data_IF_996063950989
#
_entry.id   IF_996063950989
#
_cell.length_a   1.000
_cell.length_b   1.000
_cell.length_c   1.000
_cell.angle_alpha   90.00
_cell.angle_beta   90.00
_cell.angle_gamma   90.00
#
_symmetry.space_group_name_H-M   'P 1'
#
loop_
_entity.id
_entity.type
_entity.pdbx_description
1 polymer ?
#
# COMPACT_ATOMS: atom_id res chain seq x y z
N UNK A 1 2.18 16.49 -19.63
CA UNK A 1 1.09 16.00 -18.12
C UNK A 1 1.94 15.68 -17.30
N UNK A 2 2.82 14.85 -17.27
CA UNK A 2 3.57 14.63 -16.27
C UNK A 2 3.93 15.25 -15.24
N UNK A 3 4.46 16.43 -15.22
CA UNK A 3 5.00 17.02 -14.32
C UNK A 3 3.67 17.99 -13.30
N UNK A 4 2.66 17.83 -13.80
CA UNK A 4 1.35 18.27 -13.01
C UNK A 4 0.50 16.69 -12.32
N UNK A 5 1.38 15.72 -11.96
CA UNK A 5 0.22 14.98 -11.34
C UNK A 5 0.55 14.80 -10.05
N UNK A 6 -0.26 14.66 -9.25
CA UNK A 6 -0.09 14.86 -7.47
C UNK A 6 0.88 13.58 -7.01
N UNK A 7 0.86 13.47 -5.87
CA UNK A 7 1.88 12.25 -5.03
C UNK A 7 0.65 11.77 -4.56
N UNK A 8 0.68 10.24 -4.47
CA UNK A 8 -0.06 8.99 -4.03
C UNK A 8 0.69 8.29 -2.50
N UNK A 9 0.01 8.94 -1.61
CA UNK A 9 -0.02 7.77 -0.51
C UNK A 9 -0.57 5.75 -0.70
N UNK A 10 -0.25 5.18 -0.81
CA UNK A 10 -0.81 3.67 -1.02
C UNK A 10 -0.84 2.82 0.24
N UNK A 11 -1.60 2.52 0.88
CA UNK A 11 -1.74 1.77 2.08
C UNK A 11 -2.42 0.36 2.64
N UNK A 12 -1.46 -0.27 2.38
CA UNK A 12 -1.99 -1.51 3.08
C UNK A 12 -1.66 -2.36 3.91
N UNK A 13 -2.84 -3.19 4.32
CA UNK A 13 -2.72 -3.47 5.84
C UNK A 13 -2.76 -4.75 5.67
N UNK A 14 -2.23 -5.41 6.77
CA UNK A 14 -2.36 -6.35 6.87
C UNK A 14 -2.34 -7.09 8.68
N UNK A 15 -3.44 -8.11 9.01
CA UNK A 15 -3.37 -8.37 10.67
C UNK A 15 -2.53 -9.39 11.02
N UNK A 16 -2.29 -10.36 10.38
CA UNK A 16 -1.54 -11.68 11.28
C UNK A 16 -1.33 -12.79 9.76
N UNK A 17 0.20 -12.84 10.12
CA UNK A 17 1.18 -13.14 9.41
C UNK A 17 0.60 -15.13 9.31
N UNK A 18 0.09 -15.96 10.08
CA UNK A 18 -0.53 -16.81 10.08
C UNK A 18 -1.70 -17.29 9.12
N UNK A 19 -2.37 -16.03 8.92
CA UNK A 19 -3.70 -16.04 8.16
C UNK A 19 -3.31 -15.37 7.12
N UNK A 20 -2.54 -14.57 7.28
CA UNK A 20 -2.19 -14.03 6.24
C UNK A 20 -0.80 -13.64 5.77
N UNK A 21 -0.27 -15.01 4.74
CA UNK A 21 0.90 -15.09 4.71
C UNK A 21 2.18 -14.20 4.39
N UNK A 22 3.26 -14.12 5.18
CA UNK A 22 4.05 -12.73 4.27
C UNK A 22 4.45 -12.64 2.57
N UNK A 23 4.67 -13.98 2.22
CA UNK A 23 4.58 -14.26 0.85
C UNK A 23 3.44 -13.55 -0.19
N UNK A 24 1.86 -13.22 0.42
CA UNK A 24 1.01 -13.00 -0.55
C UNK A 24 0.73 -11.34 0.08
N UNK A 25 1.38 -11.17 1.22
CA UNK A 25 1.43 -9.93 1.55
C UNK A 25 2.46 -8.92 0.38
N UNK A 26 3.81 -9.86 0.37
CA UNK A 26 4.61 -9.26 -0.41
C UNK A 26 4.14 -8.96 -2.08
N UNK A 27 3.29 -9.99 -2.15
CA UNK A 27 2.74 -10.06 -3.80
C UNK A 27 1.90 -8.37 -4.36
N UNK A 28 0.83 -8.66 -2.91
CA UNK A 28 0.54 -7.52 -2.83
C UNK A 28 1.09 -5.91 -3.03
N UNK A 29 2.38 -5.77 -2.57
CA UNK A 29 3.12 -5.02 -2.30
C UNK A 29 4.12 -4.83 -3.51
N UNK A 30 4.32 -5.32 -4.15
CA UNK A 30 5.23 -5.57 -5.41
C UNK A 30 4.01 -5.37 -6.58
N UNK A 31 3.00 -5.59 -6.72
CA UNK A 31 1.85 -4.92 -8.02
C UNK A 31 1.94 -4.22 -7.64
N UNK A 32 1.44 -3.24 -6.25
CA UNK A 32 0.86 -1.71 -6.07
C UNK A 32 2.51 -1.01 -6.97
N UNK A 33 3.57 -1.54 -6.23
CA UNK A 33 5.03 -0.94 -6.46
C UNK A 33 5.32 -0.49 -8.16
N UNK A 34 4.75 -1.41 -9.10
CA UNK A 34 4.78 -1.44 -10.17
C UNK A 34 3.67 -0.96 -11.29
N UNK A 35 3.26 0.10 -9.99
CA UNK A 35 1.62 0.81 -11.24
C UNK A 35 3.02 2.04 -12.61
N UNK A 36 1.87 2.00 -13.40
CA UNK A 36 2.50 2.50 -13.99
C UNK A 36 2.10 4.29 -13.98
N UNK A 37 3.07 4.91 -12.88
CA UNK A 37 2.85 6.32 -12.43
C UNK A 37 4.42 6.52 -11.91
N UNK A 38 5.01 7.88 -11.67
CA UNK A 38 6.11 8.40 -11.25
C UNK A 38 6.36 7.84 -10.05
N UNK A 39 7.45 6.90 -10.17
CA UNK A 39 7.82 5.85 -8.92
C UNK A 39 7.88 6.90 -7.71
N UNK A 40 9.01 8.29 -8.00
CA UNK A 40 9.21 9.32 -6.80
C UNK A 40 8.03 9.83 -6.22
N UNK A 41 6.54 10.14 -7.15
CA UNK A 41 5.00 10.81 -6.35
C UNK A 41 4.63 9.15 -5.78
N UNK A 42 4.67 8.12 -5.89
CA UNK A 42 4.30 7.15 -4.66
C UNK A 42 4.88 6.99 -3.71
N UNK A 43 3.97 6.74 -2.63
CA UNK A 43 4.42 6.31 -1.43
C UNK A 43 3.51 5.55 -0.66
N UNK A 44 4.28 4.03 -0.22
CA UNK A 44 3.77 2.94 0.08
C UNK A 44 4.13 2.58 1.51
N UNK A 45 3.09 2.00 2.12
CA UNK A 45 3.14 2.18 3.28
C UNK A 45 2.32 0.87 3.54
N UNK A 46 3.08 -0.42 4.05
CA UNK A 46 2.40 -1.48 5.07
C UNK A 46 2.48 -1.56 6.66
N UNK A 47 1.13 -1.63 7.07
CA UNK A 47 0.47 -1.20 7.96
C UNK A 47 0.23 -3.26 8.52
N UNK A 48 1.33 -3.24 9.56
CA UNK A 48 0.84 -4.71 9.98
C UNK A 48 0.49 -4.60 11.58
N UNK A 49 -0.34 -4.76 11.31
CA UNK A 49 -1.22 -5.07 12.84
C UNK A 49 -0.68 -6.32 14.17
N UNK A 50 -0.25 -7.38 13.13
CA UNK A 50 0.23 -8.43 13.62
C UNK A 50 1.73 -8.44 14.38
N UNK A 51 2.41 -7.01 13.67
CA UNK A 51 3.65 -6.76 14.61
C UNK A 51 5.01 -7.79 14.50
N UNK A 52 4.83 -8.37 13.13
CA UNK A 52 5.66 -9.40 13.01
C UNK A 52 6.90 -9.17 12.16
N UNK A 53 7.83 -9.85 12.89
CA UNK A 53 9.16 -9.78 12.46
C UNK A 53 9.27 -10.46 11.07
N UNK A 54 8.73 -11.56 10.84
CA UNK A 54 8.63 -12.31 9.98
C UNK A 54 7.44 -11.88 8.23
N UNK A 55 7.20 -10.74 8.68
CA UNK A 55 6.37 -9.84 8.01
C UNK A 55 7.69 -8.53 7.63
N UNK A 56 8.22 -8.10 8.41
CA UNK A 56 9.20 -6.99 8.03
C UNK A 56 10.59 -7.98 7.35
N UNK A 57 10.34 -8.71 7.50
CA UNK A 57 11.64 -9.43 6.22
C UNK A 57 11.36 -9.83 5.58
N UNK A 58 10.01 -10.37 5.02
CA UNK A 58 9.23 -10.30 3.82
C UNK A 58 9.93 -9.35 2.92
N UNK A 59 9.10 -7.85 3.82
CA UNK A 59 9.11 -6.66 3.14
C UNK A 59 10.36 -6.32 2.86
N UNK A 60 11.33 -6.44 3.24
CA UNK A 60 12.92 -6.27 2.98
C UNK A 60 13.27 -7.19 2.06
N UNK A 61 12.94 -8.50 1.83
CA UNK A 61 12.98 -9.49 0.29
C UNK A 61 12.57 -8.53 -0.69
N UNK A 62 10.89 -8.16 -0.61
CA UNK A 62 10.41 -7.84 -1.78
C UNK A 62 11.05 -5.98 -2.15
N UNK A 63 11.69 -5.24 -1.14
CA UNK A 63 12.25 -4.10 -1.19
C UNK A 63 13.70 -4.71 -2.31
N UNK A 64 14.57 -5.60 -2.16
CA UNK A 64 15.54 -5.73 -2.76
C UNK A 64 15.06 -6.23 -3.81
N UNK A 65 14.45 -7.34 -4.47
CA UNK A 65 13.68 -7.76 -5.50
C UNK A 65 13.08 -6.89 -6.35
N UNK A 66 12.11 -5.85 -5.71
CA UNK A 66 11.75 -4.95 -6.44
C UNK A 66 12.93 -3.88 -7.10
N UNK A 67 14.04 -4.06 -7.31
CA UNK A 67 15.27 -3.21 -7.99
C UNK A 67 14.86 -4.16 -9.85
N UNK A 68 14.65 -5.50 -9.50
CA UNK A 68 14.52 -5.78 -10.94
C UNK A 68 13.08 -6.31 -11.37
N UNK A 69 12.12 -6.28 -10.41
CA UNK A 69 11.17 -6.64 -10.98
C UNK A 69 10.20 -5.26 -11.34
N UNK A 70 10.52 -4.02 -11.09
CA UNK A 70 9.66 -2.86 -11.50
C UNK A 70 10.20 -2.72 -12.46
N UNK A 71 11.86 -2.57 -13.16
CA UNK A 71 12.66 -2.81 -14.66
C UNK A 71 11.28 -3.55 -15.51
N UNK A 72 11.39 -4.73 -14.72
CA UNK A 72 11.04 -6.09 -15.86
C UNK A 72 9.63 -5.54 -16.34
N UNK A 73 8.76 -5.09 -14.79
CA UNK A 73 7.18 -5.18 -15.51
C UNK A 73 7.33 -3.77 -16.49
N UNK A 74 8.54 -2.61 -16.88
CA UNK A 74 8.15 -1.42 -17.44
C UNK A 74 8.73 -2.20 -18.69
N UNK A 75 9.32 -2.79 -19.18
CA UNK A 75 10.09 -2.94 -20.17
C UNK A 75 9.73 -3.95 -20.83
N UNK A 76 8.77 -4.89 -20.51
CA UNK A 76 7.92 -5.83 -21.06
C UNK A 76 6.28 -5.81 -20.41
N UNK A 77 5.62 -5.01 -20.16
CA UNK A 77 4.20 -4.56 -20.25
C UNK A 77 3.80 -5.07 -19.38
N UNK A 78 4.35 -6.26 -18.23
CA UNK A 78 3.74 -6.74 -17.58
C UNK A 78 2.36 -6.79 -17.42
N UNK A 79 1.32 -7.78 -17.11
CA UNK A 79 0.12 -7.44 -16.52
C UNK A 79 -0.04 -9.51 -16.12
N UNK A 80 -1.20 -9.19 -14.99
CA UNK A 80 -0.77 -7.98 -13.96
C UNK A 80 0.22 -7.79 -12.91
N UNK A 81 0.66 -6.98 -12.41
CA UNK A 81 1.81 -6.66 -12.07
C UNK A 81 2.46 -7.87 -10.60
N UNK A 82 1.55 -8.14 -10.58
CA UNK A 82 1.50 -9.25 -8.81
C UNK A 82 2.44 -10.73 -9.29
N UNK A 83 3.68 -10.91 -9.07
CA UNK A 83 4.56 -11.24 -9.72
C UNK A 83 3.94 -13.19 -9.71
N UNK A 84 3.34 -13.87 -8.28
CA UNK A 84 2.46 -14.54 -8.04
C UNK A 84 0.99 -14.61 -9.08
N UNK A 85 0.95 -14.01 -9.43
CA UNK A 85 -0.28 -13.64 -10.29
C UNK A 85 -0.15 -14.28 -11.52
N UNK A 86 1.03 -13.06 -12.20
CA UNK A 86 0.80 -13.32 -13.23
C UNK A 86 2.28 -14.89 -13.37
N UNK A 87 3.12 -15.15 -12.76
CA UNK A 87 4.06 -16.23 -13.14
C UNK A 87 2.66 -17.62 -13.03
N UNK A 88 1.96 -17.65 -12.22
CA UNK A 88 0.59 -18.72 -12.31
C UNK A 88 0.25 -18.73 -13.41
N UNK A 89 -0.10 -17.61 -14.18
CA UNK A 89 -0.47 -17.85 -15.64
C UNK A 89 0.19 -17.79 -16.92
N UNK A 90 1.35 -17.24 -16.96
CA UNK A 90 2.30 -16.72 -17.80
C UNK A 90 2.76 -18.38 -18.40
N UNK A 91 2.71 -18.09 -19.47
CA UNK A 91 3.57 -19.24 -20.47
C UNK A 91 4.72 -18.77 -20.96
N UNK A 92 5.84 -19.56 -20.82
CA UNK A 92 7.12 -18.91 -21.47
C UNK A 92 7.05 -18.47 -22.69
N UNK A 93 7.90 -17.30 -22.85
CA UNK A 93 8.26 -17.05 -24.37
C UNK A 93 8.93 -18.03 -24.86
N UNK A 94 8.71 -18.43 -26.52
CA UNK A 94 9.65 -19.63 -27.13
C UNK A 94 9.62 -18.86 -28.69
N UNK A 95 9.54 -17.61 -28.87
CA UNK A 95 9.74 -17.00 -30.24
C UNK A 95 11.00 -16.16 -29.76
N UNK A 96 11.53 -15.46 -29.01
CA UNK A 96 12.53 -14.29 -28.85
C UNK A 96 13.41 -14.92 -27.82
N UNK A 97 14.67 -15.33 -28.48
CA UNK A 97 15.96 -15.94 -27.13
C UNK A 97 16.40 -15.32 -25.69
N UNK A 98 16.13 -13.87 -26.38
CA UNK A 98 16.48 -13.03 -25.14
C UNK A 98 15.04 -12.62 -24.09
N UNK A 99 14.46 -12.64 -25.00
CA UNK A 99 13.10 -12.44 -23.56
C UNK A 99 13.01 -13.32 -22.82
N UNK A 100 13.12 -14.86 -23.37
CA UNK A 100 12.95 -15.84 -22.83
C UNK A 100 13.66 -16.31 -22.02
N UNK A 101 14.91 -15.75 -22.04
CA UNK A 101 16.60 -15.58 -20.54
C UNK A 101 16.35 -14.88 -19.98
N UNK A 102 15.58 -13.79 -19.95
CA UNK A 102 15.02 -12.80 -18.87
C UNK A 102 13.99 -12.91 -18.21
N UNK A 103 12.97 -13.49 -18.60
CA UNK A 103 11.58 -13.80 -18.28
C UNK A 103 12.05 -14.87 -17.30
N UNK A 104 12.89 -16.05 -17.74
CA UNK A 104 13.73 -17.35 -17.21
C UNK A 104 14.06 -16.49 -15.60
N UNK A 105 15.17 -16.09 -16.45
CA UNK A 105 16.29 -15.98 -14.75
C UNK A 105 15.26 -14.79 -13.70
N UNK A 106 13.95 -14.07 -14.35
CA UNK A 106 13.26 -12.92 -13.42
C UNK A 106 12.21 -14.40 -12.70
N UNK A 107 11.77 -14.96 -13.92
CA UNK A 107 11.14 -16.43 -12.72
C UNK A 107 11.98 -16.84 -11.94
N UNK A 108 13.14 -17.38 -11.73
CA UNK A 108 14.18 -17.88 -10.54
C UNK A 108 14.25 -16.96 -9.53
N UNK A 109 14.77 -15.63 -9.92
CA UNK A 109 14.95 -14.04 -9.04
C UNK A 109 13.62 -14.66 -7.92
N UNK A 110 12.12 -14.45 -8.75
CA UNK A 110 10.77 -14.58 -7.91
C UNK A 110 10.75 -15.69 -7.30
N UNK A 111 11.16 -16.94 -7.41
CA UNK A 111 10.72 -18.14 -6.92
C UNK A 111 11.91 -18.39 -5.75
N UNK A 112 13.21 -17.75 -6.02
CA UNK A 112 14.15 -17.97 -4.65
C UNK A 112 13.72 -16.76 -3.85
N UNK A 113 13.09 -15.64 -4.24
CA UNK A 113 12.61 -14.81 -2.92
C UNK A 113 11.59 -15.30 -2.21
N UNK A 114 10.56 -15.96 -2.92
CA UNK A 114 9.71 -16.84 -2.11
C UNK A 114 9.86 -17.90 -1.22
N UNK A 115 11.16 -18.75 -1.80
CA UNK A 115 11.66 -19.64 -1.12
C UNK A 115 12.39 -19.40 0.34
N UNK A 116 13.13 -18.29 0.33
CA UNK A 116 13.12 -17.31 1.21
C UNK A 116 12.49 -17.43 2.40
N UNK A 117 11.44 -16.21 2.45
CA UNK A 117 10.38 -15.99 2.94
C UNK A 117 9.58 -17.27 3.78
N UNK A 118 9.32 -18.03 3.03
CA UNK A 118 8.44 -19.43 3.13
C UNK A 118 9.37 -20.28 4.15
N UNK A 119 10.93 -20.27 3.63
CA UNK A 119 12.04 -21.21 5.06
C UNK A 119 12.08 -20.38 6.13
N UNK A 120 12.10 -19.06 5.87
CA UNK A 120 11.95 -18.34 7.51
C UNK A 120 10.61 -18.21 7.99
N UNK A 121 9.80 -18.28 7.38
CA UNK A 121 8.18 -18.23 7.91
C UNK A 121 8.11 -19.63 8.80
N UNK A 122 8.57 -20.71 7.94
CA UNK A 122 8.07 -22.09 8.49
C UNK A 122 9.18 -22.39 9.50
N UNK A 123 10.77 -21.62 9.72
CA UNK A 123 11.37 -21.62 10.85
C UNK A 123 10.85 -21.07 12.14
N UNK A 124 9.38 -20.24 11.90
CA UNK A 124 9.13 -19.52 12.93
C UNK A 124 10.23 -18.30 13.54
N UNK A 125 11.20 -18.12 13.05
CA UNK A 125 12.35 -17.34 13.49
C UNK A 125 12.89 -16.19 12.66
N UNK A 126 13.46 -15.60 12.52
CA UNK A 126 14.65 -15.38 11.59
C UNK A 126 15.61 -15.17 12.47
N UNK A 127 16.96 -15.38 11.33
CA UNK A 127 18.61 -16.31 11.83
C UNK A 127 19.09 -15.38 11.84
N UNK A 128 20.47 -15.01 13.18
CA UNK A 128 21.41 -13.94 13.14
C UNK A 128 21.87 -13.44 12.01
N UNK A 129 22.23 -13.99 11.45
CA UNK A 129 22.80 -13.71 10.03
C UNK A 129 22.29 -12.87 8.99
N UNK A 130 20.86 -13.45 9.29
CA UNK A 130 19.94 -12.54 8.29
C UNK A 130 19.47 -10.98 9.23
N UNK A 131 19.16 -11.07 10.78
CA UNK A 131 18.60 -9.83 11.60
C UNK A 131 20.05 -8.97 11.28
N UNK A 132 21.05 -9.26 11.84
CA UNK A 132 22.48 -8.27 11.32
C UNK A 132 22.26 -7.70 10.06
N UNK A 133 21.48 -7.59 9.38
CA UNK A 133 21.69 -6.85 7.91
C UNK A 133 21.18 -5.91 7.79
N UNK A 134 20.41 -6.00 8.81
CA UNK A 134 19.31 -4.88 8.87
C UNK A 134 19.33 -4.34 10.41
N UNK A 135 19.59 -2.94 10.48
CA UNK A 135 19.39 -2.68 11.86
C UNK A 135 17.57 -2.25 12.22
N UNK A 136 16.91 -2.26 11.81
CA UNK A 136 15.42 -2.65 11.76
C UNK A 136 14.51 -3.67 13.07
N UNK A 137 15.29 -4.83 12.86
CA UNK A 137 15.34 -6.40 13.59
C UNK A 137 15.79 -5.55 15.27
N UNK A 138 16.34 -5.14 15.27
CA UNK A 138 16.50 -4.41 17.23
C UNK A 138 14.97 -3.91 17.75
N UNK A 139 14.31 -3.38 17.02
CA UNK A 139 13.27 -3.18 17.20
C UNK A 139 12.09 -4.05 17.80
N UNK A 140 12.19 -5.56 17.61
CA UNK A 140 11.37 -6.76 18.30
C UNK A 140 12.46 -6.97 19.53
N UNK A 141 13.55 -6.88 19.87
CA UNK A 141 14.23 -7.12 21.11
C UNK A 141 13.64 -6.10 22.04
N UNK A 142 13.10 -4.86 22.35
CA UNK A 142 12.16 -4.32 23.19
C UNK A 142 11.05 -4.57 23.56
N UNK A 143 10.10 -5.46 21.94
CA UNK A 143 9.16 -5.90 22.47
C UNK A 143 8.70 -6.89 23.28
N UNK A 144 7.18 -6.89 24.32
CA UNK A 144 7.20 -8.12 24.80
C UNK A 144 6.33 -9.01 24.31
N UNK A 145 5.34 -8.47 23.62
CA UNK A 145 4.59 -9.35 22.56
C UNK A 145 4.00 -8.43 21.57
N UNK A 146 2.91 -9.11 20.10
CA UNK A 146 2.56 -9.11 19.45
C UNK A 146 2.04 -7.64 19.56
N UNK A 147 0.75 -7.82 21.32
CA UNK A 147 0.16 -7.43 21.42
C UNK A 147 0.24 -6.07 22.71
N UNK A 148 2.03 -5.80 22.78
CA UNK A 148 2.77 -5.23 24.03
C UNK A 148 3.85 -4.57 23.34
N UNK A 149 4.16 -4.02 22.15
CA UNK A 149 5.16 -3.18 21.73
C UNK A 149 5.16 -1.49 21.63
N UNK A 150 5.96 -1.12 21.60
CA UNK A 150 6.08 0.31 20.74
C UNK A 150 6.19 0.43 19.13
N UNK A 151 5.94 2.03 19.19
CA UNK A 151 5.75 2.02 17.53
C UNK A 151 7.07 1.55 16.36
N UNK A 152 6.67 0.87 15.59
CA UNK A 152 7.61 0.41 14.89
C UNK A 152 7.60 0.51 13.72
N UNK A 153 8.55 1.32 12.97
CA UNK A 153 8.65 2.19 12.04
C UNK A 153 10.00 2.13 11.28
N UNK A 154 9.71 2.05 10.06
CA UNK A 154 11.29 2.03 9.38
C UNK A 154 10.97 1.96 8.00
N UNK A 155 11.72 2.58 7.11
CA UNK A 155 11.92 3.12 5.49
C UNK A 155 12.63 2.31 5.08
N UNK A 156 12.52 1.32 4.31
CA UNK A 156 13.31 0.05 3.72
C UNK A 156 13.61 0.86 2.39
N UNK A 157 13.04 1.79 1.53
CA UNK A 157 13.03 2.39 0.33
C UNK A 157 12.68 4.17 0.28
N UNK A 158 13.96 4.98 0.85
CA UNK A 158 13.34 6.36 0.48
C UNK A 158 13.14 6.65 -0.62
N UNK A 159 12.28 6.96 -1.47
CA UNK A 159 12.20 7.56 -3.01
C UNK A 159 12.36 8.71 -2.95
N UNK A 160 12.83 9.49 -2.00
CA UNK A 160 13.27 10.98 -1.49
C UNK A 160 14.45 11.29 -1.84
N UNK A 161 15.49 9.99 -1.38
CA UNK A 161 16.78 9.82 -1.72
C UNK A 161 16.72 10.09 -3.51
N UNK A 162 17.99 10.59 -3.87
CA UNK A 162 18.44 10.47 -5.17
C UNK A 162 19.06 9.22 -5.80
N UNK A 163 19.51 8.32 -4.26
CA UNK A 163 20.10 6.92 -4.71
C UNK A 163 18.92 5.83 -4.69
N UNK A 164 17.80 5.86 -4.62
CA UNK A 164 16.76 5.07 -4.02
C UNK A 164 16.57 4.57 -5.72
N UNK A 165 17.63 4.02 -6.68
CA UNK A 165 16.96 3.39 -7.46
C UNK A 165 16.98 1.93 -7.80
N UNK A 166 16.45 1.68 -8.70
CA UNK A 166 16.47 0.12 -9.50
C UNK A 166 17.90 0.40 -10.07
N UNK A 167 17.73 -1.22 -10.80
CA UNK A 167 19.51 -1.67 -11.54
C UNK A 167 19.23 -0.79 -12.63
N UNK A 168 18.10 -0.45 -13.11
CA UNK A 168 18.49 0.88 -14.58
C UNK A 168 18.31 2.06 -14.17
N UNK A 169 18.61 2.53 -13.01
CA UNK A 169 18.90 3.76 -12.63
C UNK A 169 17.55 4.53 -12.45
N UNK A 170 16.33 4.05 -12.22
CA UNK A 170 15.02 4.52 -12.22
C UNK A 170 14.45 4.87 -10.71
N UNK A 171 14.24 5.79 -10.29
CA UNK A 171 13.77 6.10 -9.00
C UNK A 171 13.01 4.69 -8.20
N UNK A 172 12.99 4.24 -7.13
CA UNK A 172 11.99 3.64 -6.56
C UNK A 172 10.44 4.40 -5.65
N UNK A 173 9.62 3.94 -5.63
CA UNK A 173 9.01 4.87 -4.67
C UNK A 173 9.25 4.10 -3.20
N UNK A 174 8.92 5.70 -2.33
CA UNK A 174 8.99 5.05 -0.87
C UNK A 174 7.80 3.68 -0.32
N UNK A 175 9.02 3.24 0.15
CA UNK A 175 8.17 1.62 0.89
C UNK A 175 8.20 1.96 2.43
N UNK A 176 7.73 2.08 3.46
CA UNK A 176 7.14 2.16 4.67
C UNK A 176 6.63 0.80 5.52
N UNK A 177 7.79 0.40 6.41
CA UNK A 177 6.86 -0.47 7.32
C UNK A 177 6.34 0.16 8.56
N UNK A 178 5.05 -0.15 8.77
CA UNK A 178 4.82 0.31 10.06
C UNK A 178 4.08 -0.68 10.78
N UNK A 179 4.14 -0.44 12.21
CA UNK A 179 3.67 -1.80 13.49
C UNK A 179 3.33 -0.45 14.52
N UNK A 180 1.86 -0.26 14.36
CA UNK A 180 1.70 0.80 15.32
C UNK A 180 1.77 0.36 17.06
N UNK A 181 2.10 1.47 18.27
CA UNK A 181 2.01 0.81 19.29
C UNK A 181 0.68 0.00 19.71
N UNK A 182 0.93 -0.79 20.45
CA UNK A 182 -0.12 -2.04 20.81
C UNK A 182 0.52 -1.84 22.45
N UNK A 183 -0.72 -1.39 23.22
CA UNK A 183 -0.77 -1.61 24.93
C UNK A 183 -2.34 -2.38 24.97
N UNK A 184 -2.01 -3.84 26.01
CA UNK A 184 -2.95 -4.53 26.08
C UNK A 184 -4.29 -4.18 26.97
N UNK A 185 -4.30 -2.99 27.30
CA UNK A 185 -5.32 -1.89 27.99
C UNK A 185 -6.03 -0.76 27.22
N UNK A 186 -5.43 -0.78 25.88
CA UNK A 186 -6.55 0.18 25.06
C UNK A 186 -6.83 -0.64 23.62
N UNK A 187 -7.90 -0.28 23.43
CA UNK A 187 -8.74 -0.76 22.02
C UNK A 187 -8.14 -0.23 20.82
N UNK A 188 -7.60 -0.80 19.81
CA UNK A 188 -6.80 -0.81 18.88
C UNK A 188 -7.54 -0.34 17.27
N UNK A 189 -8.75 -0.70 17.33
CA UNK A 189 -9.81 -0.61 16.25
C UNK A 189 -9.27 -0.85 14.91
N UNK A 190 -8.66 -1.95 15.15
CA UNK A 190 -8.47 -2.94 13.73
C UNK A 190 -7.91 -2.08 13.10
N UNK A 191 -8.67 -2.34 11.24
CA UNK A 191 -7.80 -1.73 10.19
C UNK A 191 -8.28 -0.25 10.24
N UNK A 192 -9.08 0.14 10.72
CA UNK A 192 -9.54 1.65 10.76
C UNK A 192 -8.61 2.52 11.72
N UNK A 193 -7.90 1.68 12.83
CA UNK A 193 -7.33 2.48 13.67
C UNK A 193 -5.79 2.54 12.63
N UNK A 194 -5.13 0.98 12.12
CA UNK A 194 -4.28 0.95 11.50
C UNK A 194 -4.42 2.52 10.13
N UNK A 195 -5.02 2.25 9.53
CA UNK A 195 -5.83 3.66 8.76
C UNK A 195 -5.19 5.14 8.93
N UNK A 196 -5.98 5.10 10.54
CA UNK A 196 -5.57 6.11 11.09
C UNK A 196 -4.64 6.46 11.55
N UNK A 197 -3.57 5.82 11.90
CA UNK A 197 -1.59 5.84 12.47
C UNK A 197 -1.16 6.33 10.61
N UNK A 198 -1.47 5.36 9.91
CA UNK A 198 -0.72 5.69 8.26
C UNK A 198 -1.08 7.41 8.03
N UNK A 199 -2.54 7.63 8.15
CA UNK A 199 -3.27 8.89 7.29
C UNK A 199 -2.41 9.67 8.07
N UNK A 200 -1.75 9.72 9.66
CA UNK A 200 -0.97 10.56 10.50
C UNK A 200 0.58 10.47 9.80
N UNK A 201 1.21 9.05 9.99
CA UNK A 201 2.51 9.01 9.40
C UNK A 201 2.69 9.66 8.27
N UNK A 202 1.60 9.51 7.25
CA UNK A 202 2.09 9.51 6.07
C UNK A 202 1.91 11.22 5.40
N UNK A 203 1.54 12.00 6.39
CA UNK A 203 1.32 13.62 6.65
C UNK A 203 2.54 13.94 6.69
N UNK A 204 3.41 13.59 7.29
CA UNK A 204 5.25 13.80 7.97
C UNK A 204 6.25 13.47 6.82
N UNK A 205 5.15 12.57 5.89
CA UNK A 205 6.89 11.60 5.20
C UNK A 205 6.43 12.20 3.73
N UNK A 206 5.34 11.92 3.29
CA UNK A 206 5.32 12.36 1.88
C UNK A 206 3.76 13.27 1.38
N UNK A 207 2.89 13.68 2.24
CA UNK A 207 1.85 14.35 2.38
C UNK A 207 0.97 14.22 1.19
N UNK A 208 1.17 13.09 0.56
CA UNK A 208 0.19 13.13 -0.81
C UNK A 208 -1.11 13.23 -0.73
N UNK A 209 -1.63 14.09 -1.58
CA UNK A 209 -3.04 14.50 -1.52
C UNK A 209 -4.33 13.31 -1.94
N UNK A 210 -3.79 12.45 -2.70
CA UNK A 210 -4.72 11.36 -2.56
C UNK A 210 -3.98 9.98 -1.85
N UNK A 211 -5.32 9.07 -1.64
CA UNK A 211 -4.82 7.94 -0.45
C UNK A 211 -5.19 7.34 -1.09
N UNK A 212 -4.56 5.75 -1.80
CA UNK A 212 -5.13 4.58 -1.78
C UNK A 212 -5.07 3.65 -0.79
N UNK A 213 -5.69 3.00 -0.35
CA UNK A 213 -6.40 1.97 0.23
C UNK A 213 -6.48 0.33 -0.45
N UNK A 214 -5.88 -0.79 0.21
CA UNK A 214 -5.95 -1.96 -0.75
C UNK A 214 -5.35 -2.94 0.58
N UNK A 215 -6.26 -3.87 0.20
CA UNK A 215 -5.85 -5.33 1.47
C UNK A 215 -5.23 -5.96 1.05
N UNK A 216 -4.05 -6.66 1.87
CA UNK A 216 -3.19 -7.57 1.91
C UNK A 216 -3.24 -9.02 0.89
N UNK A 217 -4.32 -9.26 0.87
CA UNK A 217 -5.02 -10.59 -0.07
C UNK A 217 -5.49 -9.61 -1.73
N UNK A 218 -5.40 -8.40 -1.96
CA UNK A 218 -6.15 -7.69 -3.19
C UNK A 218 -4.79 -7.23 -3.87
N UNK A 219 -4.65 -7.48 -5.03
CA UNK A 219 -3.47 -6.95 -6.20
C UNK A 219 -3.63 -6.34 -7.22
N UNK A 220 -3.12 -5.36 -8.32
CA UNK A 220 -3.85 -4.62 -9.12
C UNK A 220 -3.87 -5.35 -10.50
N UNK A 221 -5.17 -5.67 -11.06
CA UNK A 221 -5.09 -6.31 -12.44
C UNK A 221 -4.28 -5.16 -13.85
N UNK A 222 -4.69 -4.01 -13.86
CA UNK A 222 -4.26 -2.89 -14.26
C UNK A 222 -3.33 -1.80 -13.63
N UNK A 223 -2.15 -1.85 -14.18
CA UNK A 223 -1.10 -0.45 -13.65
C UNK A 223 -1.52 0.94 -14.06
N UNK A 224 -2.47 1.21 -15.03
CA UNK A 224 -3.01 2.43 -15.32
C UNK A 224 -4.18 3.22 -14.10
N UNK A 225 -4.21 2.12 -13.18
CA UNK A 225 -5.25 2.37 -11.97
C UNK A 225 -5.44 3.66 -11.60
N UNK A 226 -4.68 3.93 -10.92
CA UNK A 226 -3.33 5.13 -10.57
C UNK A 226 -4.25 6.76 -11.28
N UNK A 227 -3.74 6.36 -13.15
CA UNK A 227 -4.17 7.85 -13.51
C UNK A 227 -5.71 7.41 -13.89
N UNK A 228 -5.89 6.58 -13.51
CA UNK A 228 -7.42 6.21 -14.16
C UNK A 228 -8.25 7.05 -13.01
N UNK A 229 -8.27 6.60 -12.53
CA UNK A 229 -8.47 7.27 -10.56
C UNK A 229 -8.62 8.61 -10.49
N UNK A 230 -7.11 9.27 -10.92
CA UNK A 230 -6.87 10.77 -11.27
C UNK A 230 -7.71 11.93 -12.43
N UNK A 231 -8.25 10.85 -13.27
CA UNK A 231 -9.05 11.47 -14.18
C UNK A 231 -10.15 12.07 -13.54
N UNK A 232 -10.85 11.63 -12.56
CA UNK A 232 -12.17 11.49 -12.03
C UNK A 232 -11.54 12.97 -10.94
N UNK A 233 -10.48 12.34 -10.06
CA UNK A 233 -9.97 13.51 -9.11
C UNK A 233 -9.66 14.74 -9.72
N UNK A 234 -8.85 15.03 -10.77
CA UNK A 234 -8.23 15.86 -11.27
C UNK A 234 -9.16 16.91 -12.54
N UNK A 235 -10.26 16.33 -12.64
CA UNK A 235 -11.86 17.12 -13.33
C UNK A 235 -11.80 18.23 -13.11
N UNK A 236 -11.68 19.05 -14.13
CA UNK A 236 -11.66 21.04 -13.39
C UNK A 236 -13.45 20.75 -12.92
N UNK A 237 -13.84 20.38 -13.94
CA UNK A 237 -15.87 20.72 -13.60
C UNK A 237 -15.97 19.95 -12.14
N UNK A 238 -15.94 18.97 -11.93
CA UNK A 238 -16.55 18.19 -11.03
C UNK A 238 -15.55 17.67 -10.05
N UNK A 239 -14.11 17.50 -10.54
CA UNK A 239 -13.49 16.45 -9.24
C UNK A 239 -13.68 16.97 -8.04
N UNK A 240 -13.41 18.65 -7.53
CA UNK A 240 -13.67 19.23 -6.39
C UNK A 240 -14.80 18.71 -5.79
N UNK A 241 -16.01 17.66 -6.22
CA UNK A 241 -17.08 17.76 -5.47
C UNK A 241 -16.55 15.70 -5.69
N UNK A 242 -15.68 15.23 -5.87
CA UNK A 242 -15.92 14.03 -6.05
C UNK A 242 -14.64 13.79 -4.25
N UNK A 243 -15.55 13.16 -3.52
CA UNK A 243 -14.36 12.70 -2.41
C UNK A 243 -13.73 11.21 -2.61
N UNK A 244 -14.07 10.63 -3.30
CA UNK A 244 -13.27 9.19 -3.46
C UNK A 244 -13.65 8.67 -4.68
N UNK A 245 -12.88 7.67 -5.30
CA UNK A 245 -13.17 6.29 -6.46
C UNK A 245 -13.00 5.02 -5.84
N UNK A 246 -14.20 4.34 -6.07
CA UNK A 246 -13.83 3.13 -5.81
C UNK A 246 -14.21 2.35 -6.72
N UNK A 247 -13.07 1.65 -7.09
CA UNK A 247 -12.68 0.09 -7.91
C UNK A 247 -13.78 -1.03 -7.62
N UNK A 248 -14.26 -1.65 -8.37
CA UNK A 248 -15.16 -2.55 -8.12
C UNK A 248 -13.90 -3.75 -7.80
N UNK A 249 -14.14 -4.76 -6.51
CA UNK A 249 -13.69 -6.08 -6.76
C UNK A 249 -13.62 -7.06 -7.42
N UNK A 250 -12.28 -7.44 -8.20
CA UNK A 250 -12.50 -9.21 -8.50
C UNK A 250 -11.49 -10.40 -7.84
N UNK A 251 -12.52 -11.46 -7.43
CA UNK A 251 -12.01 -12.46 -7.02
C UNK A 251 -11.07 -13.40 -7.81
N UNK A 252 -10.45 -13.96 -7.45
CA UNK A 252 -9.93 -16.00 -8.29
C UNK A 252 -10.29 -16.53 -7.40
N UNK A 253 -9.80 -17.53 -8.26
CA UNK A 253 -10.22 -19.06 -7.48
C UNK A 253 -11.72 -19.47 -7.48
N UNK A 254 -12.50 -18.70 -7.87
CA UNK A 254 -14.39 -18.78 -8.62
C UNK A 254 -14.40 -20.06 -8.61
N UNK A 255 -14.90 -21.51 -8.39
CA UNK A 255 -15.63 -22.33 -8.92
C UNK A 255 -16.58 -21.82 -10.17
N UNK A 256 -16.28 -23.04 -11.31
CA UNK A 256 -17.27 -23.06 -12.45
C UNK A 256 -18.68 -22.40 -12.18
N UNK A 257 -19.27 -22.90 -11.42
CA UNK A 257 -20.34 -23.03 -11.06
C UNK A 257 -20.67 -21.86 -10.09
N UNK A 258 -19.99 -21.85 -9.39
CA UNK A 258 -19.83 -20.25 -8.47
C UNK A 258 -21.34 -20.25 -7.34
N UNK A 259 -21.62 -21.76 -6.71
CA UNK A 259 -22.78 -22.13 -5.99
C UNK A 259 -22.82 -21.00 -4.88
N UNK A 260 -21.75 -20.67 -4.57
CA UNK A 260 -21.38 -19.95 -3.20
C UNK A 260 -21.50 -18.18 -3.56
N UNK A 261 -22.05 -17.94 -4.65
CA UNK A 261 -21.97 -16.38 -5.53
C UNK A 261 -20.78 -15.78 -5.21
N UNK A 262 -19.40 -16.07 -4.84
CA UNK A 262 -18.25 -15.74 -4.47
C UNK A 262 -17.48 -14.44 -5.73
N UNK A 263 -18.28 -14.52 -6.45
CA UNK A 263 -17.85 -13.68 -7.36
C UNK A 263 -18.64 -11.95 -7.17
N UNK A 264 -19.27 -12.21 -6.56
CA UNK A 264 -20.00 -10.81 -5.95
C UNK A 264 -20.58 -10.20 -7.11
N UNK A 265 -21.10 -11.14 -8.15
CA UNK A 265 -21.26 -10.46 -9.61
C UNK A 265 -22.41 -9.25 -9.75
N UNK A 266 -23.59 -9.59 -8.67
CA UNK A 266 -24.84 -8.72 -8.83
C UNK A 266 -24.39 -7.20 -8.40
N UNK A 267 -23.57 -7.34 -6.99
CA UNK A 267 -22.89 -6.48 -6.26
C UNK A 267 -22.07 -5.32 -7.45
N UNK A 268 -20.97 -6.12 -7.78
CA UNK A 268 -19.66 -5.15 -8.53
C UNK A 268 -19.52 -5.03 -9.72
N UNK A 269 -20.98 -6.00 -10.96
CA UNK A 269 -21.46 -5.40 -11.67
C UNK A 269 -22.82 -4.45 -12.52
N UNK A 270 -23.20 -4.61 -10.71
CA UNK A 270 -24.82 -3.84 -11.44
C UNK A 270 -25.11 -3.08 -10.16
N UNK A 271 -25.14 -3.33 -8.95
CA UNK A 271 -25.26 -2.19 -8.17
C UNK A 271 -24.57 -1.24 -7.92
N UNK A 272 -23.06 -1.36 -7.77
CA UNK A 272 -22.08 -0.16 -7.59
C UNK A 272 -22.48 0.75 -9.13
N UNK A 273 -22.76 0.00 -10.02
CA UNK A 273 -22.76 1.01 -11.45
C UNK A 273 -24.21 2.02 -11.43
N UNK A 274 -25.17 1.67 -10.37
CA UNK A 274 -26.40 1.73 -10.37
C UNK A 274 -26.53 2.93 -9.27
N UNK A 275 -25.54 2.79 -8.34
CA UNK A 275 -25.43 3.86 -7.71
C UNK A 275 -24.44 4.87 -8.01
N UNK A 276 -23.37 4.67 -8.86
CA UNK A 276 -22.81 6.03 -9.48
C UNK A 276 -23.82 7.11 -10.27
N UNK A 277 -25.09 6.77 -10.83
CA UNK A 277 -25.92 8.05 -10.64
C UNK A 277 -26.90 8.88 -9.78
N UNK A 278 -26.34 8.06 -8.94
CA UNK A 278 -27.49 8.25 -7.22
C UNK A 278 -26.39 8.88 -5.97
N UNK A 279 -25.33 9.62 -6.28
CA UNK A 279 -24.22 9.94 -5.55
C UNK A 279 -23.05 9.04 -5.22
N UNK A 280 -23.32 8.02 -6.05
CA UNK A 280 -21.46 7.14 -6.10
C UNK A 280 -22.15 6.12 -5.66
N UNK A 281 -21.30 4.79 -5.65
CA UNK A 281 -21.13 4.03 -4.76
C UNK A 281 -20.19 4.10 -3.25
N UNK A 282 -21.44 3.23 -2.66
CA UNK A 282 -20.62 3.16 -1.22
C UNK A 282 -19.06 2.57 -0.93
N UNK A 283 -18.25 3.22 -0.18
CA UNK A 283 -17.12 2.63 0.21
C UNK A 283 -17.01 0.60 0.42
N UNK A 284 -16.54 -0.30 0.17
CA UNK A 284 -15.85 -1.08 0.23
C UNK A 284 -14.79 -1.94 1.04
N UNK A 285 -14.09 -1.17 1.41
CA UNK A 285 -12.94 -1.12 2.14
C UNK A 285 -11.36 -1.41 1.32
N UNK A 286 -11.63 -1.69 0.18
CA UNK A 286 -10.44 -2.02 -0.39
C UNK A 286 -10.86 -1.69 -1.88
N UNK A 287 -9.08 -1.28 -2.72
CA UNK A 287 -9.10 -0.03 -4.19
C UNK A 287 -10.02 0.63 -4.18
N UNK A 288 -9.95 1.68 -3.23
CA UNK A 288 -10.68 2.70 -3.16
C UNK A 288 -9.60 4.41 -3.16
N UNK A 289 -9.47 5.43 -4.19
CA UNK A 289 -8.74 6.30 -3.75
C UNK A 289 -9.41 7.34 -3.43
N UNK A 290 -9.10 7.71 -2.32
CA UNK A 290 -9.75 8.78 -1.25
C UNK A 290 -9.26 10.29 -1.48
N UNK A 291 -9.67 11.34 -1.47
CA UNK A 291 -9.00 12.70 -1.06
C UNK A 291 -8.40 12.58 0.46
N UNK A 292 -7.06 13.04 0.43
CA UNK A 292 -6.89 13.03 2.20
C UNK A 292 -7.97 14.17 3.06
N UNK A 293 -8.12 14.81 1.83
CA UNK A 293 -8.57 16.31 3.27
C UNK A 293 -10.20 15.45 3.63
N UNK A 294 -10.76 14.94 2.38
CA UNK A 294 -11.71 14.08 3.27
C UNK A 294 -11.63 13.48 4.22
N UNK A 295 -10.60 12.02 4.24
CA UNK A 295 -10.24 11.66 5.18
C UNK A 295 -10.36 12.07 6.54
N UNK A 296 -9.58 13.50 6.30
CA UNK A 296 -9.06 14.33 7.41
C UNK A 296 -10.28 15.32 7.59
N UNK A 297 -11.64 15.38 7.26
CA UNK A 297 -12.96 15.71 7.76
C UNK A 297 -13.28 16.69 6.88
N UNK A 298 -12.62 17.21 6.09
CA UNK A 298 -12.93 18.34 5.55
C UNK A 298 -14.34 18.42 4.67
N UNK A 299 -15.13 18.85 5.39
CA UNK A 299 -16.70 19.31 4.28
C UNK A 299 -16.59 20.03 3.45
N UNK A 300 -17.17 19.48 2.09
CA UNK A 300 -16.92 20.33 0.87
C UNK A 300 -18.01 21.41 1.39
N UNK A 301 -17.76 22.31 0.30
CA UNK A 301 -18.24 23.73 -0.34
C UNK A 301 -18.54 23.92 -1.31
N UNK A 302 -19.95 24.47 -2.07
CA UNK A 302 -20.02 24.01 -3.11
C UNK A 302 -19.51 25.88 -3.87
N UNK A 303 -18.78 25.57 -5.09
CA UNK A 303 -17.56 27.08 -5.22
C UNK A 303 -16.68 27.29 -4.54
N UNK A 304 -16.14 26.62 -3.67
CA UNK A 304 -14.78 26.92 -3.23
C UNK A 304 -13.83 25.18 -4.17
N UNK A 305 -12.71 26.23 -5.15
CA UNK A 305 -12.00 25.50 -6.02
C UNK A 305 -10.76 24.79 -4.42
N UNK A 306 -10.51 24.09 -4.84
CA UNK A 306 -9.48 23.40 -3.99
C UNK A 306 -8.25 23.10 -5.07
N UNK A 307 -7.30 24.07 -4.54
CA UNK A 307 -5.73 23.78 -4.75
C UNK A 307 -5.52 22.08 -4.18
N UNK A 308 -6.37 21.47 -3.50
CA UNK A 308 -5.91 20.83 -2.82
C UNK A 308 -4.81 19.28 -3.58
N UNK A 309 -5.06 19.34 -4.65
CA UNK A 309 -4.20 18.10 -5.96
C UNK A 309 -2.64 19.07 -6.21
N UNK A 310 -2.66 20.69 -5.80
CA UNK A 310 -1.22 20.80 -6.24
C UNK A 310 -0.59 20.46 -5.23
N UNK A 311 0.35 19.28 -5.51
CA UNK A 311 1.73 18.67 -4.79
C UNK A 311 3.15 18.94 -5.01
N UNK A 312 3.68 19.94 -4.19
CA UNK A 312 4.55 20.42 -4.65
C UNK A 312 5.57 19.65 -4.16
N UNK A 313 6.67 18.77 -4.79
CA UNK A 313 7.83 17.92 -4.55
C UNK A 313 8.90 19.00 -3.91
N UNK A 314 8.97 19.92 -3.78
CA UNK A 314 10.18 20.74 -3.24
C UNK A 314 9.73 20.87 -2.16
N UNK A 315 8.58 20.54 -1.04
CA UNK A 315 8.39 20.95 0.01
C UNK A 315 8.22 19.90 0.82
N UNK A 316 8.39 18.91 0.67
CA UNK A 316 9.38 17.83 1.24
C UNK A 316 10.01 17.83 2.25
N UNK A 317 9.70 17.10 2.96
CA UNK A 317 10.93 17.64 4.36
C UNK A 317 12.29 17.25 4.10
N UNK A 318 13.14 17.45 4.06
CA UNK A 318 14.70 17.10 3.93
C UNK A 318 15.35 16.28 4.79
N UNK A 319 14.67 16.02 5.92
CA UNK A 319 14.89 15.19 6.98
C UNK A 319 14.99 13.80 6.36
N UNK A 320 16.47 13.25 7.03
CA UNK A 320 16.81 11.87 6.95
C UNK A 320 15.92 10.71 7.40
N UNK A 321 16.04 9.95 6.07
CA UNK A 321 15.06 8.79 6.65
C UNK A 321 15.18 8.55 8.25
N UNK A 322 16.14 8.75 9.40
CA UNK A 322 16.29 8.17 10.31
C UNK A 322 15.72 9.51 11.05
N UNK A 323 15.60 10.30 10.68
CA UNK A 323 14.96 11.31 11.23
C UNK A 323 13.07 11.20 11.45
N UNK A 324 12.89 11.04 10.59
CA UNK A 324 11.68 10.27 10.08
C UNK A 324 11.17 9.87 10.84
N UNK A 325 11.98 8.31 10.56
CA UNK A 325 11.70 7.07 11.41
C UNK A 325 10.97 7.58 13.41
N UNK A 326 12.20 8.14 13.56
CA UNK A 326 12.07 8.99 15.08
C UNK A 326 11.15 9.76 15.30
N UNK A 327 10.98 10.69 14.18
CA UNK A 327 10.11 11.72 14.78
C UNK A 327 8.28 11.49 14.36
N UNK A 328 8.07 10.27 13.28
CA UNK A 328 6.81 9.79 13.54
C UNK A 328 6.42 8.54 13.91
N UNK A 329 7.07 7.55 14.93
CA UNK A 329 7.00 7.06 15.86
C UNK A 329 5.71 7.75 16.92
N UNK A 330 5.93 8.67 17.42
CA UNK A 330 4.98 8.84 18.26
C UNK A 330 3.60 8.81 17.44
N UNK A 331 3.33 9.59 16.30
CA UNK A 331 2.28 9.70 15.67
C UNK A 331 1.32 8.42 15.08
N UNK A 332 1.75 7.41 15.43
CA UNK A 332 1.35 5.70 15.61
C UNK A 332 1.15 5.20 16.92
N UNK A 333 1.24 6.37 17.71
CA UNK A 333 1.06 5.68 19.36
C UNK A 333 -0.45 5.59 19.71
N UNK A 334 -0.94 4.82 20.49
CA UNK A 334 -2.42 4.53 21.06
C UNK A 334 -2.56 6.00 21.78
N UNK A 335 -1.55 7.06 22.35
CA UNK A 335 -2.04 7.55 22.93
C UNK A 335 -2.75 8.87 21.74
N UNK A 336 -2.10 8.45 20.84
CA UNK A 336 -2.77 9.74 20.03
C UNK A 336 -4.36 9.87 19.81
N UNK A 337 -4.86 8.51 19.82
CA UNK A 337 -6.52 8.30 20.11
C UNK A 337 -7.36 8.98 21.34
N UNK A 338 -6.82 8.64 22.24
CA UNK A 338 -7.74 8.66 23.49
C UNK A 338 -7.34 10.44 24.32
N UNK A 339 -6.03 10.81 23.53
CA UNK A 339 -5.79 12.00 23.84
C UNK A 339 -5.92 13.49 22.71
N UNK A 340 -6.53 12.86 21.70
CA UNK A 340 -7.39 13.94 20.96
C UNK A 340 -8.72 13.39 20.14
N UNK A 341 -9.36 14.43 19.37
CA UNK A 341 -10.79 14.32 18.72
C UNK A 341 -10.51 13.28 17.54
N UNK A 342 -9.29 12.82 17.47
CA UNK A 342 -8.75 12.15 16.08
C UNK A 342 -9.78 10.83 16.60
N UNK A 343 -10.30 10.21 16.07
CA UNK A 343 -11.62 8.64 16.08
C UNK A 343 -12.56 9.24 16.40
N UNK A 344 -12.48 10.48 16.84
CA UNK A 344 -14.41 11.24 17.77
C UNK A 344 -15.26 11.88 16.86
N UNK A 345 -14.48 12.51 15.81
CA UNK A 345 -14.73 13.55 14.98
C UNK A 345 -13.76 13.70 13.30
N UNK A 346 -12.89 13.00 13.28
CA UNK A 346 -11.90 12.36 12.45
C UNK A 346 -11.29 10.50 12.34
N UNK A 347 -11.85 9.86 11.21
CA UNK A 347 -11.55 8.91 11.07
C UNK A 347 -12.30 7.92 9.87
N UNK A 348 -11.87 6.94 9.23
CA UNK A 348 -12.25 6.65 8.00
C UNK A 348 -13.40 5.87 8.64
N UNK A 349 -13.76 5.22 10.26
CA UNK A 349 -15.21 4.94 10.57
C UNK A 349 -16.11 6.21 10.44
N UNK A 350 -15.74 7.32 10.53
CA UNK A 350 -16.70 8.62 10.95
C UNK A 350 -16.79 9.51 9.34
N UNK A 351 -15.68 9.41 8.68
CA UNK A 351 -16.00 10.15 7.20
C UNK A 351 -16.61 9.59 6.73
N UNK A 352 -17.03 8.19 6.30
CA UNK A 352 -17.40 7.40 5.63
C UNK A 352 -18.86 7.42 6.29
N UNK A 353 -19.44 7.54 7.15
CA UNK A 353 -20.45 7.92 8.17
C UNK A 353 -21.52 9.06 7.83
N UNK A 354 -20.69 9.89 7.51
CA UNK A 354 -20.79 11.30 6.81
C UNK A 354 -21.65 11.71 5.27
N UNK A 355 -21.01 10.29 4.36
CA UNK A 355 -21.39 10.08 2.91
C UNK A 355 -22.56 9.11 2.79
N UNK A 356 -23.12 8.73 3.78
CA UNK A 356 -24.17 7.79 3.80
C UNK A 356 -25.75 8.64 4.14
#
# INVERSE_FOLDING_TARGET
>A
YGNVLPGIDIFVCTADPVIEPPTMVINTVLSIMAYNYPSEKMSLYLSDDGGSDLTFYALLEASRFSKEWLPFCRNFNIEPRSPEAYFRKAVEPINDSLWSNEWSSMKNLYEDMKKRIESVAELGRIPDDIREQHKGFLEWDTASSQRDHQTILQILIDGRDANAVDNEGQPLPTLVYLAREKRPQFHHHFKGGAMNAMIRVSSRISNSPVILNVDCDMYSNNSDSVRDALCFLMDEEIGDEIGFVQFPQCFDNITKNDLYSSSLNVIMQVEIHGMDNNGGPGYIGTGCFHRRETLCGRKYKRGSKTESLRWDHRLRIQDSASVLEETCKPLASYGYEENTEWGKEVSLSLSLSLYI
#
